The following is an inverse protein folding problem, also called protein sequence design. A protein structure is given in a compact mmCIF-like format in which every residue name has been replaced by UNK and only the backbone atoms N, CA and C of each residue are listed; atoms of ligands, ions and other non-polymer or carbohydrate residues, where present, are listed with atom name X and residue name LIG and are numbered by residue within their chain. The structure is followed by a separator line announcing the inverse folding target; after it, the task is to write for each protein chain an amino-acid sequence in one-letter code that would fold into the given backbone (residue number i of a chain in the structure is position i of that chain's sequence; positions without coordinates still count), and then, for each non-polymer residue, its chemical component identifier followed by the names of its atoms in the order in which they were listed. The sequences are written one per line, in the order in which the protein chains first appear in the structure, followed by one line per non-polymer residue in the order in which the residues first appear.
data_IF_999645709877
#
_entry.id   IF_999645709877
#
_cell.length_a   1.000
_cell.length_b   1.000
_cell.length_c   1.000
_cell.angle_alpha   90.00
_cell.angle_beta   90.00
_cell.angle_gamma   90.00
#
_symmetry.space_group_name_H-M   'P 1'
#
loop_
_entity.id
_entity.type
_entity.pdbx_description
1 polymer ?
#
# COMPACT_ATOMS: atom_id res chain seq x y z
N UNK A 1 -3.80 -52.22 -17.71
CA UNK A 1 -2.42 -52.21 -16.92
C UNK A 1 -2.61 -50.63 -16.40
N UNK A 2 -2.98 -50.24 -15.22
CA UNK A 2 -2.51 -49.27 -14.69
C UNK A 2 -0.84 -48.80 -14.05
N UNK A 3 -0.30 -47.76 -14.55
CA UNK A 3 1.22 -47.50 -13.90
C UNK A 3 0.70 -47.17 -12.45
N UNK A 4 1.38 -47.93 -11.30
CA UNK A 4 1.30 -46.92 -9.87
C UNK A 4 2.44 -46.17 -9.85
N UNK A 5 2.33 -45.44 -9.40
CA UNK A 5 3.03 -44.14 -9.25
C UNK A 5 2.73 -43.69 -7.51
N UNK A 6 3.71 -44.40 -6.57
CA UNK A 6 3.37 -44.17 -5.47
C UNK A 6 4.50 -43.10 -4.95
N UNK A 7 3.83 -42.22 -3.74
CA UNK A 7 4.16 -41.05 -3.46
C UNK A 7 5.69 -40.57 -3.04
N UNK A 8 6.64 -39.87 -3.58
CA UNK A 8 7.72 -39.94 -2.83
C UNK A 8 7.98 -39.95 -1.42
N UNK A 9 9.06 -41.13 -0.82
CA UNK A 9 9.41 -41.23 0.69
C UNK A 9 10.09 -39.70 1.80
N UNK A 10 9.72 -39.98 3.01
CA UNK A 10 10.29 -38.66 3.41
C UNK A 10 11.78 -38.81 3.72
N UNK A 11 12.21 -39.63 3.01
CA UNK A 11 13.72 -39.72 3.00
C UNK A 11 14.55 -38.45 1.82
N UNK A 12 13.72 -38.21 0.95
CA UNK A 12 13.95 -37.52 -0.42
C UNK A 12 13.70 -35.99 -0.06
N UNK A 13 12.60 -35.98 1.33
CA UNK A 13 12.57 -34.27 1.29
C UNK A 13 13.63 -33.44 2.19
N UNK A 14 13.98 -34.18 3.01
CA UNK A 14 14.75 -34.10 3.78
C UNK A 14 16.15 -34.06 3.20
N UNK A 15 16.90 -35.12 2.27
CA UNK A 15 17.68 -34.70 1.30
C UNK A 15 17.57 -33.16 0.73
N UNK A 16 16.25 -32.65 0.09
CA UNK A 16 16.18 -31.18 -0.82
C UNK A 16 16.53 -30.38 0.25
N UNK A 17 16.03 -30.26 1.41
CA UNK A 17 15.85 -29.74 2.36
C UNK A 17 17.54 -29.22 3.13
N UNK A 18 18.08 -30.14 2.96
CA UNK A 18 19.48 -30.86 3.46
C UNK A 18 20.87 -29.87 2.45
N UNK A 19 20.19 -30.00 1.05
CA UNK A 19 20.63 -29.15 -0.21
C UNK A 19 20.54 -27.68 -0.09
N UNK A 20 19.35 -27.37 -0.09
CA UNK A 20 19.09 -26.14 0.46
C UNK A 20 19.36 -25.41 1.00
N UNK A 21 19.51 -25.54 2.03
CA UNK A 21 20.43 -25.07 3.57
C UNK A 21 22.02 -25.56 3.62
N UNK A 22 22.69 -25.99 2.68
CA UNK A 22 23.83 -26.53 2.40
C UNK A 22 24.76 -24.97 1.28
N UNK A 23 23.45 -24.89 0.01
CA UNK A 23 23.90 -23.56 -0.65
C UNK A 23 23.20 -22.51 -0.55
N UNK A 24 22.97 -22.32 0.87
CA UNK A 24 22.83 -20.75 1.53
C UNK A 24 24.24 -20.60 2.57
N UNK A 25 24.60 -21.78 2.87
CA UNK A 25 25.93 -22.16 4.08
C UNK A 25 27.24 -21.84 2.74
N UNK A 26 27.34 -21.85 1.97
CA UNK A 26 28.43 -22.38 0.94
C UNK A 26 29.41 -20.91 0.45
N UNK A 27 28.29 -19.72 0.63
CA UNK A 27 28.55 -18.65 -0.06
C UNK A 27 29.21 -17.33 0.56
N UNK A 28 30.08 -18.02 1.87
CA UNK A 28 30.88 -16.79 2.50
C UNK A 28 32.24 -17.10 2.00
N UNK A 29 32.86 -16.15 1.54
CA UNK A 29 34.15 -15.76 0.80
C UNK A 29 35.23 -16.59 0.21
N UNK A 30 35.95 -15.95 -0.66
CA UNK A 30 37.20 -15.25 -0.32
C UNK A 30 37.38 -13.76 -0.77
N UNK A 31 38.02 -13.26 -0.07
CA UNK A 31 38.55 -11.71 -0.24
C UNK A 31 39.30 -11.54 -1.43
N UNK A 32 39.08 -10.84 -1.93
CA UNK A 32 39.94 -10.06 -2.92
C UNK A 32 39.29 -9.17 -3.95
N UNK A 33 39.95 -7.87 -4.05
CA UNK A 33 39.62 -6.01 -4.59
C UNK A 33 38.02 -5.54 -4.25
N UNK A 34 38.45 -4.59 -3.34
CA UNK A 34 37.48 -3.47 -3.36
C UNK A 34 37.68 -2.34 -4.70
N UNK A 35 36.75 -2.72 -5.36
CA UNK A 35 36.35 -2.27 -6.52
C UNK A 35 34.60 -2.19 -6.57
N UNK A 36 33.63 -0.64 -6.86
CA UNK A 36 32.40 -0.75 -6.63
C UNK A 36 31.76 -1.60 -7.26
N UNK A 37 31.31 -2.75 -6.20
CA UNK A 37 30.04 -3.48 -6.17
C UNK A 37 28.81 -2.81 -6.22
N UNK A 38 28.38 -2.78 -7.70
CA UNK A 38 26.70 -2.22 -7.69
C UNK A 38 25.86 -3.41 -6.51
N UNK A 39 25.62 -3.05 -5.82
CA UNK A 39 24.73 -3.88 -5.23
C UNK A 39 23.43 -4.68 -5.82
N UNK A 40 23.80 -5.79 -5.90
CA UNK A 40 23.11 -7.21 -6.95
C UNK A 40 21.61 -6.87 -6.70
N UNK A 41 20.76 -6.39 -5.66
CA UNK A 41 19.60 -6.41 -5.28
C UNK A 41 19.21 -5.37 -4.46
N UNK A 42 19.24 -4.15 -4.39
CA UNK A 42 18.91 -2.99 -3.53
C UNK A 42 17.49 -2.82 -3.25
N UNK A 43 16.66 -3.62 -3.80
CA UNK A 43 15.25 -3.38 -3.35
C UNK A 43 14.71 -4.77 -2.40
N UNK A 44 14.88 -6.07 -3.57
CA UNK A 44 14.13 -7.12 -2.76
C UNK A 44 15.55 -7.76 -1.98
N UNK A 45 14.82 -8.54 -0.76
CA UNK A 45 15.78 -9.13 0.09
C UNK A 45 16.31 -8.09 1.01
N UNK A 46 16.24 -7.19 1.09
CA UNK A 46 16.71 -5.67 2.11
C UNK A 46 15.61 -5.53 3.17
N UNK A 47 16.31 -4.78 4.71
CA UNK A 47 15.36 -4.32 5.09
C UNK A 47 14.65 -3.30 4.85
N UNK A 48 13.70 -3.38 4.98
CA UNK A 48 12.48 -2.17 4.89
C UNK A 48 13.13 -0.89 4.83
N UNK A 49 13.76 -0.11 5.82
CA UNK A 49 14.21 0.78 5.81
C UNK A 49 15.51 1.43 4.79
N UNK A 50 15.71 -0.11 4.25
CA UNK A 50 17.08 0.17 3.22
C UNK A 50 16.60 0.44 1.93
N UNK A 51 15.62 -0.48 1.29
CA UNK A 51 14.90 -0.97 0.39
C UNK A 51 13.94 0.80 0.08
N UNK A 52 13.41 1.73 1.10
CA UNK A 52 13.06 2.61 0.70
C UNK A 52 13.87 3.65 0.55
N UNK A 53 14.65 3.42 0.45
CA UNK A 53 16.06 4.70 0.38
C UNK A 53 16.31 4.66 -1.24
N UNK A 54 15.91 3.62 -1.66
CA UNK A 54 16.44 3.55 -3.10
C UNK A 54 14.92 3.64 -4.38
N UNK A 55 14.01 2.77 -3.55
CA UNK A 55 12.59 3.02 -4.32
C UNK A 55 11.40 3.21 -3.78
N UNK A 56 11.28 4.40 -3.22
CA UNK A 56 9.59 4.33 -2.80
C UNK A 56 9.02 5.55 -2.77
N UNK A 57 7.13 5.65 -2.94
CA UNK A 57 6.80 5.99 -3.06
C UNK A 57 6.02 6.78 -1.93
N UNK A 58 5.58 8.25 -2.20
CA UNK A 58 4.38 8.89 -1.05
C UNK A 58 3.17 8.26 -1.58
N UNK A 59 2.38 7.90 -0.44
CA UNK A 59 0.86 8.03 -0.37
C UNK A 59 0.11 8.90 0.28
N UNK A 60 -0.59 9.50 0.01
CA UNK A 60 -1.41 10.44 0.59
C UNK A 60 -2.44 9.69 1.09
N UNK A 61 -3.48 10.66 1.69
CA UNK A 61 -4.71 10.23 2.72
C UNK A 61 -5.71 11.56 2.76
N UNK A 62 -7.25 11.16 2.67
CA UNK A 62 -7.65 12.62 3.22
C UNK A 62 -8.42 12.26 4.81
N UNK A 63 -8.01 13.59 5.18
CA UNK A 63 -8.52 14.02 7.13
C UNK A 63 -9.96 13.90 6.70
N UNK A 64 -10.76 14.14 7.49
CA UNK A 64 -12.58 14.04 7.69
C UNK A 64 -13.11 15.30 7.19
N UNK A 65 -12.04 15.93 7.01
CA UNK A 65 -12.46 17.65 5.91
C UNK A 65 -12.05 17.18 4.84
N UNK A 66 -11.60 16.13 4.13
CA UNK A 66 -11.65 15.71 2.63
C UNK A 66 -9.98 16.45 2.14
N UNK A 67 -9.19 16.92 3.22
CA UNK A 67 -8.21 17.68 2.42
C UNK A 67 -6.64 16.15 2.31
N UNK A 68 -6.37 16.54 1.07
CA UNK A 68 -5.53 15.47 1.24
C UNK A 68 -4.27 16.11 1.59
N UNK A 69 -3.14 14.55 2.39
CA UNK A 69 -1.93 15.16 3.10
C UNK A 69 -1.26 13.55 3.02
N UNK A 70 0.07 13.59 3.06
CA UNK A 70 0.93 12.90 2.65
C UNK A 70 0.94 12.06 3.90
N UNK A 71 0.92 11.15 3.79
CA UNK A 71 0.52 10.11 5.08
C UNK A 71 1.70 9.51 5.71
N UNK A 72 2.78 8.78 4.28
CA UNK A 72 3.79 8.52 4.86
C UNK A 72 4.33 7.65 3.11
N UNK A 73 5.21 7.07 3.02
CA UNK A 73 5.97 6.37 1.99
C UNK A 73 5.77 4.87 2.34
N UNK A 74 5.97 4.11 1.08
CA UNK A 74 5.78 2.53 0.67
C UNK A 74 6.78 2.61 -0.50
N UNK A 75 7.13 1.01 -0.34
CA UNK A 75 8.10 0.24 -1.62
C UNK A 75 6.99 1.19 -2.80
N UNK A 76 8.18 1.46 -3.55
CA UNK A 76 7.93 1.54 -5.41
C UNK A 76 7.47 0.02 -5.79
N UNK A 77 7.28 -1.26 -5.72
CA UNK A 77 6.53 -2.32 -5.98
C UNK A 77 5.70 -2.49 -5.29
N UNK A 78 5.22 -2.19 -4.16
CA UNK A 78 4.08 -2.50 -3.70
C UNK A 78 3.33 -1.34 -4.15
N UNK A 79 3.32 -0.28 -4.30
CA UNK A 79 2.81 0.78 -4.64
C UNK A 79 2.14 0.29 -6.24
N UNK A 80 3.22 0.26 -6.81
CA UNK A 80 2.87 -0.12 -8.41
C UNK A 80 1.69 -0.88 -8.79
N UNK A 81 2.13 -2.77 -8.17
CA UNK A 81 1.62 -3.72 -8.20
C UNK A 81 0.49 -3.69 -7.19
N UNK A 82 0.53 -3.04 -5.90
CA UNK A 82 -0.92 -2.65 -5.65
C UNK A 82 -1.91 -2.32 -6.05
N UNK A 83 -1.74 -1.14 -7.14
CA UNK A 83 -2.35 -0.17 -7.60
C UNK A 83 -2.79 -0.84 -8.94
N UNK A 84 -2.44 -1.65 -10.12
CA UNK A 84 -2.26 -2.05 -10.73
C UNK A 84 -3.67 -3.63 -10.44
N UNK A 85 -3.51 -4.35 -9.38
CA UNK A 85 -4.02 -5.47 -8.27
C UNK A 85 -5.62 -4.88 -8.57
N UNK A 86 -5.21 -3.88 -7.62
CA UNK A 86 -7.14 -3.02 -7.48
C UNK A 86 -7.44 -2.69 -8.33
N UNK A 87 -6.67 -2.22 -10.05
CA UNK A 87 -7.82 -2.33 -11.53
C UNK A 87 -8.33 -3.52 -12.03
N UNK A 88 -7.40 -4.38 -11.88
CA UNK A 88 -7.52 -5.61 -12.97
C UNK A 88 -7.78 -6.77 -12.52
N UNK A 89 -7.16 -7.32 -10.82
CA UNK A 89 -7.28 -8.00 -10.53
C UNK A 89 -8.30 -8.90 -9.60
N UNK A 90 -9.46 -7.43 -8.80
CA UNK A 90 -10.28 -8.18 -7.87
C UNK A 90 -11.73 -9.10 -7.81
N UNK A 91 -11.28 -9.35 -8.81
CA UNK A 91 -12.45 -10.53 -9.44
C UNK A 91 -11.87 -11.62 -10.16
N UNK A 92 -10.41 -11.46 -10.07
CA UNK A 92 -9.31 -12.78 -11.26
C UNK A 92 -9.91 -13.80 -10.16
N UNK A 93 -10.22 -15.04 -10.23
CA UNK A 93 -10.05 -16.21 -9.36
C UNK A 93 -8.73 -16.35 -8.77
N UNK A 94 -8.21 -17.02 -7.73
CA UNK A 94 -7.27 -17.27 -7.31
C UNK A 94 -5.95 -16.47 -7.40
N UNK A 95 -6.52 -15.12 -7.56
CA UNK A 95 -5.36 -13.84 -7.47
C UNK A 95 -4.79 -14.15 -5.57
N UNK A 96 -3.27 -13.95 -6.09
CA UNK A 96 -2.19 -14.15 -4.77
C UNK A 96 -1.92 -15.46 -4.42
N UNK A 97 -2.77 -16.66 -4.82
CA UNK A 97 -2.76 -18.45 -4.45
C UNK A 97 -2.05 -18.60 -5.78
N UNK A 98 -2.47 -18.08 -7.03
CA UNK A 98 -2.54 -18.39 -8.18
C UNK A 98 -0.87 -18.28 -8.72
N UNK A 99 0.36 -18.83 -8.57
CA UNK A 99 1.66 -18.44 -8.82
C UNK A 99 1.94 -18.18 -10.46
N UNK A 100 2.40 -16.77 -10.99
CA UNK A 100 2.52 -16.29 -12.29
C UNK A 100 4.03 -17.30 -12.96
N UNK A 101 4.15 -16.69 -13.87
CA UNK A 101 5.00 -17.44 -14.96
C UNK A 101 6.74 -16.89 -14.34
N UNK A 102 7.51 -18.24 -13.65
CA UNK A 102 8.82 -18.05 -13.44
C UNK A 102 9.55 -16.52 -13.88
N UNK A 103 9.72 -16.88 -15.26
CA UNK A 103 10.18 -16.39 -16.16
C UNK A 103 9.90 -14.27 -16.36
N UNK A 104 8.67 -13.96 -16.43
CA UNK A 104 8.25 -12.94 -16.02
C UNK A 104 7.94 -12.51 -14.88
N UNK A 105 8.15 -13.10 -13.86
CA UNK A 105 8.11 -12.94 -12.47
C UNK A 105 9.98 -12.17 -11.97
N UNK A 106 11.06 -13.14 -12.56
CA UNK A 106 12.15 -12.47 -12.82
C UNK A 106 12.32 -11.06 -13.67
N UNK A 107 11.61 -10.83 -14.30
CA UNK A 107 12.07 -9.75 -15.52
C UNK A 107 11.12 -8.64 -14.80
N UNK A 108 10.12 -8.84 -13.93
CA UNK A 108 9.16 -8.13 -13.33
C UNK A 108 9.81 -7.45 -12.09
N UNK A 109 10.76 -8.73 -10.94
CA UNK A 109 12.02 -8.29 -10.42
C UNK A 109 12.60 -7.18 -10.74
N UNK A 110 13.64 -7.91 -11.71
CA UNK A 110 14.67 -6.75 -12.21
C UNK A 110 14.46 -5.55 -12.69
N UNK A 111 12.72 -5.43 -13.36
CA UNK A 111 12.60 -3.63 -13.19
C UNK A 111 12.22 -3.40 -12.16
N UNK A 112 12.46 -3.70 -11.45
CA UNK A 112 12.49 -3.25 -9.68
C UNK A 112 13.45 -2.69 -8.61
N UNK A 113 14.50 -3.38 -9.42
CA UNK A 113 15.83 -3.29 -8.99
C UNK A 113 16.91 -2.81 -9.96
N UNK A 114 16.42 -1.91 -11.28
CA UNK A 114 16.94 -1.40 -11.97
C UNK A 114 17.19 0.07 -11.82
N UNK A 115 18.06 0.71 -11.54
CA UNK A 115 18.15 2.06 -11.62
C UNK A 115 18.09 2.64 -13.00
N UNK A 116 17.70 4.16 -12.97
CA UNK A 116 17.52 4.64 -11.88
C UNK A 116 16.17 4.52 -11.20
N UNK A 117 15.43 4.14 -11.99
CA UNK A 117 13.88 4.40 -12.09
C UNK A 117 13.46 2.90 -10.69
N UNK A 118 13.65 2.16 -10.54
CA UNK A 118 13.23 1.26 -9.89
C UNK A 118 12.11 0.92 -10.04
N UNK A 119 11.07 0.57 -11.48
CA UNK A 119 10.18 0.47 -11.49
C UNK A 119 9.16 1.52 -11.75
N UNK A 120 9.25 2.77 -11.16
CA UNK A 120 8.91 4.06 -11.03
C UNK A 120 7.82 4.75 -12.92
N UNK A 121 9.03 4.05 -13.81
CA UNK A 121 8.28 4.28 -15.41
C UNK A 121 7.42 3.05 -15.87
N UNK A 122 7.33 1.91 -15.10
CA UNK A 122 6.53 1.00 -15.16
C UNK A 122 5.04 1.40 -16.25
N UNK A 123 4.71 1.23 -16.85
CA UNK A 123 3.83 1.23 -18.07
C UNK A 123 3.09 0.04 -18.23
N UNK A 124 2.48 -0.05 -17.39
CA UNK A 124 1.84 -2.01 -17.42
C UNK A 124 0.55 -1.87 -18.50
N UNK A 125 0.40 -0.88 -19.60
CA UNK A 125 -0.15 -1.09 -20.69
C UNK A 125 0.68 -1.45 -21.89
N UNK A 126 1.48 -1.50 -21.61
CA UNK A 126 2.84 -1.50 -22.77
C UNK A 126 3.62 -3.26 -22.28
N UNK A 127 3.15 -3.32 -21.12
CA UNK A 127 4.15 -4.98 -20.38
C UNK A 127 3.15 -5.90 -20.91
N UNK A 128 3.57 -7.27 -20.73
CA UNK A 128 3.01 -8.27 -20.91
C UNK A 128 2.66 -9.22 -19.90
N UNK A 129 2.71 -8.58 -18.67
CA UNK A 129 2.37 -9.68 -17.58
C UNK A 129 0.95 -9.60 -16.79
N UNK A 130 0.68 -11.09 -16.33
CA UNK A 130 -0.52 -11.20 -16.29
C UNK A 130 -0.88 -10.66 -14.42
N UNK A 131 -2.34 -10.66 -14.27
CA UNK A 131 -2.35 -10.35 -12.69
C UNK A 131 -1.91 -11.46 -12.12
N UNK A 132 -1.61 -12.83 -11.86
CA UNK A 132 -1.09 -13.91 -11.03
C UNK A 132 0.92 -13.08 -11.23
N UNK A 133 1.14 -12.86 -12.27
CA UNK A 133 2.52 -13.03 -12.20
C UNK A 133 3.17 -10.94 -11.34
N UNK A 134 2.13 -10.11 -11.45
CA UNK A 134 1.86 -8.92 -10.43
C UNK A 134 1.60 -9.37 -9.13
N UNK A 135 1.03 -10.59 -9.04
CA UNK A 135 -0.06 -10.62 -7.36
C UNK A 135 1.35 -11.55 -7.02
N UNK A 136 2.21 -12.30 -7.59
CA UNK A 136 3.44 -13.09 -7.15
C UNK A 136 4.62 -12.42 -6.61
N UNK A 137 4.68 -11.29 -7.48
CA UNK A 137 5.96 -10.09 -7.08
C UNK A 137 5.66 -9.29 -6.21
N UNK A 138 4.33 -9.00 -5.82
CA UNK A 138 3.98 -8.06 -5.08
C UNK A 138 4.07 -9.13 -3.56
N UNK A 139 3.63 -10.48 -3.51
CA UNK A 139 4.02 -11.27 -2.34
C UNK A 139 5.57 -11.49 -2.10
N UNK A 140 5.87 -12.09 -3.48
CA UNK A 140 7.96 -12.17 -3.02
C UNK A 140 8.26 -10.54 -2.58
N UNK A 141 8.10 -9.83 -2.94
CA UNK A 141 9.06 -8.56 -2.23
C UNK A 141 8.32 -8.98 -0.50
N UNK A 142 7.22 -8.98 -0.31
CA UNK A 142 7.43 -8.80 1.56
C UNK A 142 8.00 -10.07 2.10
N UNK A 143 7.83 -11.51 1.37
CA UNK A 143 8.24 -12.42 2.09
C UNK A 143 9.65 -12.49 1.83
N UNK A 144 10.46 -11.67 0.93
CA UNK A 144 12.01 -11.88 0.70
C UNK A 144 12.66 -10.41 1.81
N UNK A 145 11.78 -9.80 2.30
CA UNK A 145 12.17 -9.31 3.57
C UNK A 145 12.89 -9.64 4.61
N UNK A 146 14.28 -9.28 5.24
CA UNK A 146 14.65 -10.27 6.21
C UNK A 146 14.43 -10.44 7.47
N UNK A 147 13.01 -9.37 7.46
CA UNK A 147 11.97 -9.37 8.80
C UNK A 147 11.05 -9.42 8.16
N UNK A 148 9.58 -10.02 8.60
CA UNK A 148 8.20 -9.53 8.17
C UNK A 148 8.13 -8.29 8.78
N UNK A 149 6.83 -7.56 8.01
CA UNK A 149 6.09 -6.41 7.93
C UNK A 149 6.14 -6.31 9.25
N UNK A 150 5.01 -7.02 10.21
CA UNK A 150 4.75 -6.53 11.86
C UNK A 150 6.69 -7.39 12.20
N UNK A 151 7.28 -6.11 12.78
CA UNK A 151 8.88 -7.06 13.25
C UNK A 151 8.50 -7.56 14.39
N UNK A 152 9.97 -8.82 14.60
CA UNK A 152 9.81 -9.80 15.66
C UNK A 152 10.23 -9.48 17.25
N UNK A 153 9.94 -8.10 17.09
CA UNK A 153 9.91 -7.88 18.54
C UNK A 153 8.67 -7.23 19.15
N UNK A 154 7.82 -7.53 18.43
CA UNK A 154 6.53 -7.13 18.24
C UNK A 154 5.46 -8.42 18.06
N UNK A 155 6.13 -9.76 17.18
CA UNK A 155 5.36 -10.59 16.95
C UNK A 155 4.44 -10.97 18.08
N UNK A 156 4.72 -11.83 19.52
CA UNK A 156 4.07 -11.91 20.24
C UNK A 156 3.08 -11.22 20.79
N UNK A 157 3.00 -9.79 21.07
CA UNK A 157 2.44 -9.00 21.96
C UNK A 157 1.17 -8.91 20.44
N UNK A 158 1.29 -8.64 19.38
CA UNK A 158 -0.02 -8.75 18.27
C UNK A 158 -0.49 -10.42 18.64
N UNK A 159 0.05 -11.42 18.81
CA UNK A 159 -0.58 -13.06 19.19
C UNK A 159 -1.42 -13.07 20.62
N UNK A 160 -0.93 -12.38 21.45
CA UNK A 160 -1.24 -12.62 22.46
C UNK A 160 -2.35 -11.70 23.02
N UNK A 161 -2.97 -11.03 21.68
CA UNK A 161 -4.42 -10.05 21.48
C UNK A 161 -5.47 -11.51 21.43
N UNK A 162 -5.10 -11.96 20.48
CA UNK A 162 -5.94 -13.34 20.45
C UNK A 162 -5.73 -14.86 20.98
N UNK A 163 -4.86 -15.09 21.64
CA UNK A 163 -4.63 -16.38 22.55
C UNK A 163 -5.86 -16.75 23.47
N UNK A 164 -6.83 -15.44 24.27
CA UNK A 164 -7.55 -16.15 25.02
C UNK A 164 -9.13 -16.01 24.28
N UNK A 165 -10.11 -17.01 24.53
CA UNK A 165 -11.11 -17.36 24.15
C UNK A 165 -12.46 -17.93 24.78
N UNK A 166 -13.34 -16.81 24.53
CA UNK A 166 -14.08 -15.70 23.96
C UNK A 166 -13.14 -14.60 24.10
N UNK A 167 -12.74 -13.91 23.40
CA UNK A 167 -12.22 -12.28 23.42
C UNK A 167 -13.18 -11.29 23.15
N UNK A 168 -13.03 -10.51 24.32
CA UNK A 168 -14.06 -8.85 23.71
C UNK A 168 -13.38 -8.58 22.65
N UNK A 169 -14.40 -8.28 21.55
CA UNK A 169 -13.65 -8.01 20.16
C UNK A 169 -13.68 -6.13 20.25
N UNK A 170 -13.97 -5.96 20.63
CA UNK A 170 -13.66 -4.08 21.49
C UNK A 170 -12.13 -4.22 21.83
N UNK A 171 -11.65 -4.88 22.62
CA UNK A 171 -10.53 -4.50 23.45
C UNK A 171 -9.83 -5.04 22.62
N UNK A 172 -9.86 -5.74 21.70
CA UNK A 172 -9.25 -6.73 20.78
C UNK A 172 -8.64 -5.36 19.51
N UNK A 173 -9.68 -5.04 19.21
CA UNK A 173 -9.48 -3.62 18.00
C UNK A 173 -8.96 -2.85 18.65
N UNK A 174 -9.06 -2.65 20.13
CA UNK A 174 -8.18 -1.46 20.72
C UNK A 174 -6.85 -1.48 21.13
N UNK A 175 -6.33 -2.89 21.25
CA UNK A 175 -4.93 -3.77 21.35
C UNK A 175 -4.71 -3.27 20.20
N UNK A 176 -5.24 -3.96 18.91
CA UNK A 176 -4.12 -3.58 17.83
C UNK A 176 -4.10 -2.29 17.36
N UNK A 177 -4.63 -1.39 17.65
CA UNK A 177 -4.81 0.00 17.23
C UNK A 177 -3.28 0.63 18.25
N UNK A 178 -3.48 0.29 19.35
CA UNK A 178 -2.29 0.67 20.39
C UNK A 178 -0.74 0.17 19.48
N UNK A 179 -0.84 -1.35 19.48
CA UNK A 179 0.40 -1.87 18.45
C UNK A 179 0.68 -1.55 17.51
N UNK A 180 -0.16 -1.32 16.46
CA UNK A 180 0.31 -0.93 15.30
C UNK A 180 0.50 0.88 15.34
N UNK A 181 0.22 1.79 16.23
CA UNK A 181 0.37 3.17 16.31
C UNK A 181 1.67 3.03 16.85
N UNK A 182 2.55 1.73 17.74
CA UNK A 182 3.85 1.54 18.64
C UNK A 182 5.08 0.96 17.32
N UNK A 183 4.50 0.55 16.14
CA UNK A 183 4.96 0.07 15.06
C UNK A 183 6.48 1.06 14.65
N UNK A 184 7.26 0.76 14.21
CA UNK A 184 8.24 1.77 13.50
C UNK A 184 7.53 1.87 12.19
N UNK A 185 7.37 4.07 12.05
CA UNK A 185 6.61 4.32 11.03
C UNK A 185 6.55 3.58 9.49
N UNK A 186 7.74 3.26 9.18
CA UNK A 186 8.12 2.76 7.72
C UNK A 186 7.03 1.10 7.89
N UNK A 187 7.00 0.49 8.50
CA UNK A 187 6.15 -0.76 8.62
C UNK A 187 4.77 -0.60 8.95
N UNK A 188 4.55 0.43 9.41
CA UNK A 188 3.21 1.20 10.19
C UNK A 188 2.63 0.96 8.69
N UNK A 189 3.06 1.83 7.92
CA UNK A 189 2.59 2.54 6.55
C UNK A 189 2.77 1.43 5.52
N UNK A 190 3.27 0.29 5.77
CA UNK A 190 3.51 -0.77 4.43
C UNK A 190 2.33 -1.91 5.47
N UNK A 191 1.92 -1.96 6.39
CA UNK A 191 0.81 -3.26 6.99
C UNK A 191 0.05 -2.61 6.55
N UNK A 192 -0.70 -1.24 6.89
CA UNK A 192 -1.97 -0.93 7.16
C UNK A 192 -2.43 -0.40 5.35
N UNK A 193 -1.14 -0.46 4.45
CA UNK A 193 -1.54 -0.27 2.96
C UNK A 193 -1.85 -1.80 2.33
N UNK A 194 -1.43 -2.55 2.79
CA UNK A 194 -1.26 -4.31 2.70
C UNK A 194 -2.50 -4.77 3.37
N UNK A 195 -3.06 -3.97 4.43
CA UNK A 195 -4.26 -4.69 5.10
C UNK A 195 -5.27 -4.03 4.42
N UNK A 196 -5.79 -2.74 3.75
CA UNK A 196 -6.68 -1.93 2.98
C UNK A 196 -6.39 -2.79 1.77
N UNK A 197 -5.02 -2.89 0.82
CA UNK A 197 -5.53 -4.10 -0.46
C UNK A 197 -6.13 -5.36 -0.02
N UNK A 198 -6.11 -6.25 0.87
CA UNK A 198 -6.26 -7.65 0.99
C UNK A 198 -7.38 -7.45 1.80
N UNK A 199 -8.50 -6.35 2.64
CA UNK A 199 -9.51 -6.28 2.33
C UNK A 199 -10.35 -6.43 0.82
N UNK A 200 -10.17 -5.57 0.74
CA UNK A 200 -10.61 -4.88 -1.12
C UNK A 200 -10.80 -6.56 -2.00
N UNK A 201 -9.72 -7.66 -1.82
CA UNK A 201 -10.04 -8.46 -2.48
C UNK A 201 -10.73 -9.85 -1.96
N UNK A 202 -10.56 -9.78 -0.38
CA UNK A 202 -11.66 -10.47 0.87
C UNK A 202 -13.27 -10.06 0.41
N UNK A 203 -13.51 -8.67 0.12
CA UNK A 203 -14.34 -8.53 0.37
C UNK A 203 -15.16 -8.78 -1.34
N UNK A 204 -14.14 -9.45 -2.82
CA UNK A 204 -14.66 -9.68 -3.53
C UNK A 204 -14.56 -11.03 -3.41
N UNK A 205 -14.60 -12.02 -2.83
CA UNK A 205 -14.38 -13.48 -2.38
C UNK A 205 -15.42 -14.78 -3.01
N UNK A 206 -16.15 -13.65 -3.41
CA UNK A 206 -17.62 -14.39 -3.91
C UNK A 206 -17.13 -14.39 -5.96
N UNK A 207 -15.99 -13.49 -6.34
CA UNK A 207 -15.84 -13.66 -7.25
C UNK A 207 -14.46 -14.21 -7.31
N UNK A 208 -13.36 -13.71 -6.86
CA UNK A 208 -12.15 -14.34 -6.55
C UNK A 208 -11.92 -15.48 -5.97
N UNK A 209 -12.72 -15.52 -5.45
CA UNK A 209 -12.53 -16.91 -4.47
C UNK A 209 -11.49 -16.66 -3.35
N UNK A 210 -10.89 -15.92 -2.92
CA UNK A 210 -10.06 -15.55 -1.80
C UNK A 210 -10.62 -14.46 -0.70
N UNK A 211 -10.94 -15.97 0.19
CA UNK A 211 -11.59 -15.04 1.59
C UNK A 211 -10.34 -14.31 2.38
N UNK A 212 -11.10 -13.99 3.74
CA UNK A 212 -9.62 -13.33 4.56
C UNK A 212 -8.93 -14.03 5.22
N UNK A 213 -9.48 -15.24 5.58
CA UNK A 213 -9.03 -16.44 5.87
C UNK A 213 -7.27 -17.01 5.13
N UNK A 214 -7.90 -17.48 3.58
CA UNK A 214 -6.91 -17.74 2.72
C UNK A 214 -6.03 -16.47 2.42
N UNK A 215 -6.34 -14.84 2.20
CA UNK A 215 -5.51 -14.47 2.17
C UNK A 215 -4.80 -14.42 3.10
N UNK A 216 -4.92 -14.63 4.43
CA UNK A 216 -4.03 -14.51 5.88
C UNK A 216 -3.06 -16.09 5.64
N UNK A 217 -3.15 -17.19 5.22
CA UNK A 217 -2.50 -17.94 4.93
C UNK A 217 -1.61 -17.74 4.01
N UNK A 218 -1.77 -16.90 2.89
CA UNK A 218 -0.77 -16.55 2.08
C UNK A 218 0.11 -15.52 2.04
N UNK A 219 -0.09 -14.70 2.73
CA UNK A 219 0.16 -13.34 3.73
C UNK A 219 1.40 -13.52 4.71
N UNK A 220 0.86 -14.32 5.36
CA UNK A 220 1.28 -14.94 7.00
C UNK A 220 2.97 -14.71 6.94
N UNK A 221 3.84 -15.57 6.08
CA UNK A 221 4.88 -15.62 5.86
C UNK A 221 5.69 -14.07 6.48
N UNK A 222 5.27 -13.19 5.01
CA UNK A 222 5.37 -11.74 5.11
C UNK A 222 4.87 -10.51 5.73
N UNK A 223 4.43 -11.41 6.52
CA UNK A 223 3.57 -9.91 7.38
C UNK A 223 3.46 -10.45 8.94
N UNK A 224 3.28 -11.61 9.31
CA UNK A 224 3.61 -12.17 10.16
C UNK A 224 4.31 -13.43 10.66
N UNK A 225 5.57 -13.38 10.90
CA UNK A 225 6.56 -14.43 11.51
C UNK A 225 7.60 -14.35 12.28
N UNK A 226 7.91 -15.55 13.06
CA UNK A 226 9.58 -15.67 13.36
C UNK A 226 9.94 -17.08 13.94
N UNK A 227 11.49 -16.70 13.50
CA UNK A 227 12.29 -17.85 13.26
C UNK A 227 12.07 -18.93 14.47
N UNK A 228 11.59 -18.56 15.61
CA UNK A 228 11.53 -19.47 16.47
C UNK A 228 10.11 -20.20 16.65
N UNK A 229 9.21 -20.18 15.35
CA UNK A 229 8.28 -21.01 15.29
C UNK A 229 7.95 -21.31 13.36
N UNK A 230 9.11 -21.13 12.76
CA UNK A 230 9.08 -21.72 11.77
C UNK A 230 8.63 -23.35 11.11
N UNK A 231 9.57 -24.14 12.36
CA UNK A 231 9.00 -25.44 12.22
C UNK A 231 7.64 -25.95 13.25
N UNK A 232 6.89 -24.53 13.33
CA UNK A 232 5.81 -25.38 14.54
C UNK A 232 4.56 -25.15 13.73
N UNK A 233 3.49 -25.94 12.89
CA UNK A 233 2.78 -26.02 12.24
C UNK A 233 1.56 -25.40 13.45
N UNK A 234 1.44 -26.04 14.50
CA UNK A 234 0.63 -25.18 15.58
C UNK A 234 0.68 -23.21 15.70
N UNK A 235 1.45 -23.01 15.87
CA UNK A 235 2.00 -21.38 15.91
C UNK A 235 1.94 -20.63 14.76
N UNK A 236 1.80 -21.51 13.73
CA UNK A 236 1.17 -20.58 12.03
C UNK A 236 -0.07 -20.49 12.41
N UNK A 237 -1.03 -21.40 13.02
CA UNK A 237 -2.59 -21.19 12.98
C UNK A 237 -2.78 -19.85 13.99
N UNK A 238 -2.23 -19.73 14.97
CA UNK A 238 -2.74 -17.83 15.82
C UNK A 238 -2.44 -17.17 15.10
N UNK A 239 -0.86 -17.30 14.48
CA UNK A 239 -0.49 -15.89 13.39
C UNK A 239 -1.47 -15.79 11.86
N UNK A 240 -2.32 -16.57 12.04
CA UNK A 240 -3.10 -16.86 10.71
C UNK A 240 -4.34 -16.10 10.91
N UNK A 241 -5.24 -16.83 12.58
CA UNK A 241 -5.79 -15.61 12.95
C UNK A 241 -5.99 -14.35 13.25
N UNK A 242 -4.77 -14.05 13.49
CA UNK A 242 -4.22 -12.80 13.97
C UNK A 242 -4.35 -11.79 12.40
N UNK A 243 -4.15 -12.15 11.53
CA UNK A 243 -4.27 -11.88 9.93
C UNK A 243 -4.91 -11.89 9.56
N UNK A 244 -5.86 -12.41 9.79
CA UNK A 244 -7.27 -12.56 9.33
C UNK A 244 -8.18 -11.81 9.89
N UNK A 245 -8.38 -11.33 11.40
CA UNK A 245 -8.92 -10.33 12.25
C UNK A 245 -8.28 -9.67 11.71
N UNK A 246 -6.97 -8.71 11.57
CA UNK A 246 -6.76 -7.40 10.92
C UNK A 246 -7.16 -7.69 9.41
N UNK A 247 -7.79 -7.89 8.76
CA UNK A 247 -8.11 -8.15 7.33
C UNK A 247 -9.37 -7.93 7.46
N UNK A 248 -9.87 -8.58 8.19
CA UNK A 248 -11.55 -8.64 8.21
C UNK A 248 -12.16 -7.05 9.14
N UNK A 249 -11.32 -6.65 10.21
CA UNK A 249 -11.28 -5.27 10.70
C UNK A 249 -10.36 -4.39 10.50
N UNK A 250 -9.99 -4.41 9.20
CA UNK A 250 -9.29 -3.24 8.29
C UNK A 250 -9.52 -2.28 8.30
N UNK A 251 -10.97 -1.77 8.64
CA UNK A 251 -11.96 -0.31 8.41
C UNK A 251 -11.34 0.27 9.73
N UNK A 252 -11.27 -0.60 11.01
CA UNK A 252 -11.10 0.32 12.07
C UNK A 252 -9.50 0.66 12.63
N UNK A 253 -8.62 0.49 11.08
CA UNK A 253 -7.40 0.89 11.55
C UNK A 253 -6.94 2.18 10.92
N UNK A 254 -7.69 2.22 9.66
CA UNK A 254 -7.44 3.46 8.85
C UNK A 254 -7.83 5.03 9.59
N UNK A 255 -8.54 5.23 10.31
CA UNK A 255 -9.14 6.60 11.10
C UNK A 255 -8.71 7.16 12.00
N UNK A 256 -7.52 6.20 12.26
CA UNK A 256 -6.94 6.75 13.49
C UNK A 256 -5.71 7.68 13.85
N UNK A 257 -4.81 7.46 12.44
CA UNK A 257 -3.69 7.87 12.69
C UNK A 257 -3.74 9.41 12.04
N UNK A 258 -3.04 9.94 12.77
CA UNK A 258 -2.39 11.28 13.05
C UNK A 258 -1.57 11.50 11.78
N UNK A 259 -1.50 12.94 11.21
CA UNK A 259 -0.46 13.07 10.07
C UNK A 259 0.95 13.03 10.59
N UNK A 260 2.06 12.75 9.41
CA UNK A 260 3.15 12.79 10.17
C UNK A 260 3.52 14.26 10.64
N UNK A 261 4.15 13.87 11.91
CA UNK A 261 4.24 15.89 12.14
C UNK A 261 5.13 16.39 11.26
N UNK A 262 4.81 17.57 10.57
CA UNK A 262 5.41 18.77 9.51
C UNK A 262 6.82 18.37 10.10
N UNK A 263 7.74 18.51 9.43
CA UNK A 263 9.09 19.50 9.07
C UNK A 263 8.68 20.87 9.63
N UNK A 264 8.69 21.34 10.80
CA UNK A 264 9.10 22.58 11.17
C UNK A 264 10.20 22.89 10.11
N UNK A 265 9.88 24.50 9.46
CA UNK A 265 10.38 25.02 8.67
C UNK A 265 11.62 25.45 10.07
N UNK A 266 12.56 25.17 9.64
CA UNK A 266 13.89 25.60 10.33
C UNK A 266 13.78 27.00 10.39
N UNK A 267 13.85 27.78 11.64
CA UNK A 267 13.66 28.89 11.52
C UNK A 267 14.89 29.48 12.02
N UNK A 268 15.77 29.81 11.37
CA UNK A 268 17.20 30.26 11.21
C UNK A 268 18.18 30.92 10.20
N UNK A 269 17.51 30.54 8.73
CA UNK A 269 17.58 30.98 7.40
C UNK A 269 16.73 31.95 7.00
N UNK A 270 17.21 32.78 7.03
CA UNK A 270 17.18 34.68 6.35
C UNK A 270 17.63 34.65 5.40
N UNK A 271 18.12 34.50 4.08
CA UNK A 271 18.37 35.00 3.08
C UNK A 271 19.00 36.17 3.27
N UNK A 272 20.52 36.81 3.15
CA UNK A 272 20.88 37.97 3.13
C UNK A 272 20.03 38.98 2.49
N UNK A 273 19.92 40.25 3.52
CA UNK A 273 19.10 41.22 2.65
C UNK A 273 19.84 41.64 0.91
N UNK A 274 19.55 41.58 0.05
CA UNK A 274 19.98 42.06 -1.11
C UNK A 274 20.65 43.54 -1.00
N UNK A 275 21.90 44.01 -1.35
CA UNK A 275 21.93 45.26 -1.10
C UNK A 275 21.41 46.13 -2.16
N UNK A 276 20.92 46.99 -1.52
CA UNK A 276 19.85 48.16 -2.47
C UNK A 276 20.37 48.54 -4.03
N UNK A 277 21.33 48.07 -4.52
CA UNK A 277 22.09 48.63 -5.88
C UNK A 277 21.82 47.71 -7.29
N UNK A 278 20.89 47.69 -7.78
CA UNK A 278 20.91 46.62 -8.92
C UNK A 278 18.98 46.69 -9.51
N UNK A 279 18.40 47.49 -10.45
CA UNK A 279 17.67 47.87 -10.47
C UNK A 279 17.52 46.77 -11.96
N UNK A 280 16.37 46.17 -12.33
CA UNK A 280 16.43 45.33 -13.62
C UNK A 280 15.94 46.29 -14.51
N UNK A 281 16.27 46.36 -16.09
CA UNK A 281 15.86 46.95 -17.10
C UNK A 281 14.63 46.76 -17.32
N UNK A 282 13.23 47.83 -17.86
CA UNK A 282 12.31 48.09 -18.04
C UNK A 282 11.66 46.68 -19.44
N UNK A 283 10.76 46.24 -19.31
CA UNK A 283 9.84 44.96 -20.10
C UNK A 283 9.68 45.66 -21.16
N UNK A 284 9.94 45.72 -22.28
CA UNK A 284 9.21 46.18 -23.55
C UNK A 284 8.15 45.34 -23.48
N UNK A 285 6.84 45.72 -23.78
CA UNK A 285 5.04 45.34 -24.35
C UNK A 285 5.30 44.75 -25.56
N UNK A 286 4.81 43.59 -25.60
CA UNK A 286 4.22 43.36 -27.11
C UNK A 286 2.47 42.77 -27.02
N UNK A 287 1.65 43.11 -26.89
CA UNK A 287 0.12 42.54 -27.61
C UNK A 287 -0.30 41.77 -28.05
N UNK A 288 -0.51 40.85 -28.83
CA UNK A 288 -1.31 40.77 -29.25
C UNK A 288 -2.10 39.17 -29.30
N UNK A 289 -3.53 39.29 -29.16
CA UNK A 289 -4.92 38.36 -28.51
C UNK A 289 -4.54 37.15 -29.08
N UNK A 290 -6.13 36.19 -29.10
CA UNK A 290 -6.99 35.57 -29.91
C UNK A 290 -6.70 33.93 -29.45
N UNK A 291 -7.04 33.47 -28.56
CA UNK A 291 -7.66 32.46 -29.40
C UNK A 291 -9.29 31.55 -27.55
N UNK A 292 -10.05 32.05 -27.60
CA UNK A 292 -11.51 31.80 -26.62
C UNK A 292 -11.26 29.79 -27.00
N UNK A 293 -11.64 29.63 -25.85
CA UNK A 293 -12.08 28.43 -25.23
C UNK A 293 -12.98 28.03 -24.78
N UNK A 294 -14.49 27.84 -25.35
CA UNK A 294 -15.21 27.71 -24.59
C UNK A 294 -15.17 25.83 -24.02
N UNK A 295 -15.00 25.21 -22.68
CA UNK A 295 -15.44 24.01 -22.56
C UNK A 295 -16.99 23.89 -22.04
N UNK A 296 -17.69 22.48 -22.81
CA UNK A 296 -19.02 21.94 -22.67
C UNK A 296 -18.94 20.96 -21.30
N UNK A 297 -20.20 21.44 -20.80
CA UNK A 297 -20.27 20.88 -19.44
C UNK A 297 -20.25 19.26 -20.24
N UNK A 298 -20.12 18.30 -18.93
CA UNK A 298 -20.74 17.41 -18.65
C UNK A 298 -20.17 16.42 -17.74
N UNK A 299 -20.23 16.87 -16.33
CA UNK A 299 -20.16 15.94 -15.19
C UNK A 299 -21.21 15.80 -14.17
N UNK A 300 -21.78 14.21 -14.10
CA UNK A 300 -23.00 13.75 -13.13
C UNK A 300 -22.14 12.40 -12.38
N UNK A 301 -22.08 11.91 -11.36
CA UNK A 301 -21.21 11.81 -10.35
C UNK A 301 -21.55 10.66 -10.12
N UNK A 302 -20.58 9.58 -9.34
CA UNK A 302 -20.54 8.16 -8.31
C UNK A 302 -19.44 8.53 -7.16
N UNK A 303 -19.93 8.07 -5.98
CA UNK A 303 -19.00 7.86 -4.64
C UNK A 303 -18.78 6.66 -4.55
N UNK A 304 -17.40 5.99 -4.21
CA UNK A 304 -16.87 4.74 -3.53
C UNK A 304 -15.46 5.39 -2.79
N UNK A 305 -16.01 5.20 -1.25
CA UNK A 305 -14.45 4.68 -0.69
C UNK A 305 -13.46 5.48 -0.55
N UNK A 306 -13.45 6.08 0.65
CA UNK A 306 -11.83 6.14 1.27
C UNK A 306 -11.02 5.45 1.04
N UNK A 307 -9.93 5.68 -0.19
CA UNK A 307 -9.04 5.27 -1.07
C UNK A 307 -7.95 6.45 -0.90
N UNK A 308 -6.58 5.73 -0.67
CA UNK A 308 -5.25 6.15 -0.63
C UNK A 308 -4.92 6.07 -2.29
N UNK A 309 -4.62 7.61 -2.48
CA UNK A 309 -4.40 8.03 -4.16
C UNK A 309 -2.03 8.43 -3.77
N UNK A 310 -1.96 7.46 -5.03
CA UNK A 310 -0.67 7.92 -5.61
C UNK A 310 -0.37 9.65 -6.14
N UNK A 311 0.02 10.06 -5.78
CA UNK A 311 0.34 11.58 -6.33
C UNK A 311 1.53 11.53 -7.32
N UNK A 312 1.57 11.47 -8.54
CA UNK A 312 2.17 11.86 -9.84
C UNK A 312 2.43 13.00 -9.81
N UNK A 313 3.77 13.69 -9.59
CA UNK A 313 3.81 15.28 -9.53
C UNK A 313 3.69 15.81 -10.80
N UNK A 314 2.13 16.24 -10.91
CA UNK A 314 1.89 17.26 -12.29
C UNK A 314 1.66 18.35 -11.65
N UNK A 315 2.35 19.92 -11.99
CA UNK A 315 1.88 21.25 -11.13
C UNK A 315 1.06 21.54 -11.53
N UNK A 316 -0.44 21.78 -11.32
CA UNK A 316 -1.47 22.82 -11.69
C UNK A 316 -1.17 23.52 -10.31
N UNK A 317 -1.32 24.66 -10.39
CA UNK A 317 -1.82 25.69 -9.20
C UNK A 317 -3.40 26.09 -9.73
N UNK A 318 -4.06 25.96 -8.42
CA UNK A 318 -5.36 26.67 -8.69
C UNK A 318 -5.59 27.81 -7.94
N UNK A 319 -5.61 28.39 -8.34
CA UNK A 319 -5.85 29.89 -7.67
C UNK A 319 -7.38 30.12 -7.16
N UNK A 320 -7.79 30.44 -6.22
CA UNK A 320 -9.02 30.71 -5.41
C UNK A 320 -9.44 31.85 -6.03
N UNK A 321 -10.42 32.08 -6.43
CA UNK A 321 -11.42 33.19 -6.35
C UNK A 321 -12.85 33.09 -5.95
N UNK A 322 -12.93 34.09 -4.94
CA UNK A 322 -14.23 34.69 -4.33
C UNK A 322 -14.71 35.91 -4.96
N UNK A 323 -15.68 35.81 -4.64
CA UNK A 323 -17.04 36.70 -5.21
C UNK A 323 -18.55 36.64 -4.30
N UNK A 324 -18.79 37.69 -3.59
CA UNK A 324 -19.86 38.21 -3.21
C UNK A 324 -21.29 38.80 -4.08
N UNK A 325 -22.22 38.61 -4.22
CA UNK A 325 -23.78 39.61 -3.56
C UNK A 325 -24.66 38.89 -3.66
N UNK A 326 -25.66 39.84 -2.55
CA UNK A 326 -26.78 39.83 -2.38
C UNK A 326 -27.67 40.14 -3.13
N UNK A 327 -28.93 39.52 -3.03
CA UNK A 327 -30.21 39.84 -2.44
C UNK A 327 -31.05 41.24 -2.85
N UNK A 328 -32.56 40.88 -3.56
CA UNK A 328 -33.68 41.35 -3.46
C UNK A 328 -34.82 40.36 -3.84
N UNK A 329 -35.79 40.17 -3.36
CA UNK A 329 -36.90 40.94 -2.68
C UNK A 329 -38.30 40.58 -3.15
N UNK A 330 -39.43 40.23 -2.58
CA UNK A 330 -41.17 40.01 -2.69
C UNK A 330 -41.43 38.92 -2.99
N UNK A 331 -42.35 39.14 -0.93
CA UNK A 331 -43.69 38.60 -1.39
C UNK A 331 -44.43 39.42 -1.04
N UNK A 332 -46.01 39.41 -1.24
CA UNK A 332 -46.91 38.18 -0.54
C UNK A 332 -48.09 37.75 -1.18
N UNK A 333 -48.57 36.76 0.20
CA UNK A 333 -49.97 36.87 0.21
C UNK A 333 -50.88 35.92 -0.58
N UNK A 334 -52.00 34.74 0.04
CA UNK A 334 -52.95 34.36 0.64
C UNK A 334 -53.23 32.91 0.99
N UNK A 335 -53.82 32.49 1.74
CA UNK A 335 -54.48 31.87 2.36
C UNK A 335 -56.09 32.23 2.16
N UNK A 336 -57.04 31.28 2.81
CA UNK A 336 -56.65 29.98 3.58
C UNK A 336 -58.26 28.94 2.74
N UNK A 337 -58.62 27.75 3.47
CA UNK A 337 -59.51 27.26 3.99
C UNK A 337 -59.57 25.32 4.18
N UNK A 338 -59.88 25.55 5.44
CA UNK A 338 -60.21 23.87 6.36
C UNK A 338 -61.37 23.41 5.17
N UNK A 339 -61.74 21.80 5.47
CA UNK A 339 -62.65 21.61 6.08
C UNK A 339 -62.09 19.32 6.07
N UNK A 340 -62.22 19.28 7.37
CA UNK A 340 -62.24 18.41 8.26
C UNK A 340 -62.74 16.81 7.64
N UNK A 341 -62.86 15.94 8.58
CA UNK A 341 -62.76 14.49 8.77
C UNK A 341 -62.85 13.16 7.76
N UNK A 342 -62.69 12.04 8.24
CA UNK A 342 -62.76 11.57 9.74
C UNK A 342 -62.69 9.80 9.81
N UNK A 343 -62.42 9.44 10.37
CA UNK A 343 -62.60 7.49 10.41
C UNK A 343 -61.95 6.43 9.36
N UNK A 344 -61.51 5.68 9.20
CA UNK A 344 -61.57 4.46 10.57
C UNK A 344 -60.50 3.64 10.79
#
# INVERSE_FOLDING_TARGET
MVPDTSPPSKASLLKWWSQFTNAQKAKKFPEYNKAHKQEEHPVFGKPLKESLRHASVQISTANANGDLYVWGYIPVVVAKCGLYLKENATEVEGTFRVNGSTKRMRDLQAAFETPPRYGKSLDWKNEHYTTHDVASVFRRYLTQMPEPVIPHDMYHDFRDALVQQPFNHDKVIATYKRLISRMPRANQYLLLYVLDLLSVFARKSDKNLMTATNLAVIFRPGLISHPNHELSPGEHQLSQKVLEFLIDQQDWFLFDIPPPPRPEPSSSWRPPLRPPHLAPPPAHDAEDPDLVVVPSSDEEPHPVGGGWKLVGRENRRLTRRRTTHEHLGGLPSSAPARTTLGRR
#
